data_IF_087195441171
#
_entry.id   IF_087195441171
#
_cell.length_a   1.000
_cell.length_b   1.000
_cell.length_c   1.000
_cell.angle_alpha   90.00
_cell.angle_beta   90.00
_cell.angle_gamma   90.00
#
_symmetry.space_group_name_H-M   'P 1'
#
loop_
_entity.id
_entity.type
_entity.pdbx_description
1 polymer ?
#
# COMPACT_ATOMS: atom_id res chain seq x y z
N UNK A 1 15.66 -13.18 -6.56
CA UNK A 1 16.21 -13.58 -7.70
C UNK A 1 16.52 -14.78 -8.15
N UNK A 2 17.67 -15.41 -7.72
CA UNK A 2 17.98 -16.96 -8.09
C UNK A 2 16.81 -17.85 -7.76
N UNK A 3 16.28 -17.89 -7.32
CA UNK A 3 14.98 -19.30 -7.11
C UNK A 3 14.19 -19.05 -8.45
N UNK A 4 13.64 -17.68 -8.74
CA UNK A 4 13.21 -17.51 -9.92
C UNK A 4 13.88 -18.42 -11.43
N UNK A 5 14.44 -18.46 -11.63
CA UNK A 5 15.21 -18.58 -12.88
C UNK A 5 15.67 -20.25 -12.71
N UNK A 6 15.34 -21.18 -11.83
CA UNK A 6 15.48 -22.65 -11.64
C UNK A 6 14.16 -23.28 -12.46
N UNK A 7 12.58 -22.45 -11.89
CA UNK A 7 11.65 -23.14 -12.15
C UNK A 7 10.76 -21.89 -13.31
N UNK A 8 11.69 -21.21 -14.26
CA UNK A 8 11.15 -20.79 -15.07
C UNK A 8 10.97 -21.72 -16.22
N UNK A 9 11.73 -22.73 -16.43
CA UNK A 9 11.86 -23.80 -17.84
C UNK A 9 10.94 -25.04 -17.24
N UNK A 10 10.36 -24.95 -15.69
CA UNK A 10 8.98 -25.54 -15.12
C UNK A 10 7.56 -25.25 -15.49
N UNK A 11 7.33 -23.64 -15.44
CA UNK A 11 6.42 -23.36 -15.34
C UNK A 11 6.30 -22.76 -16.95
N UNK A 12 7.28 -22.61 -17.69
CA UNK A 12 7.12 -22.49 -19.31
C UNK A 12 6.54 -23.62 -20.00
N UNK A 13 7.02 -24.72 -19.54
CA UNK A 13 6.24 -26.19 -20.12
C UNK A 13 5.04 -26.61 -19.65
N UNK A 14 4.43 -25.72 -19.07
CA UNK A 14 2.70 -25.40 -18.50
C UNK A 14 1.69 -24.80 -19.16
N UNK A 15 2.81 -23.85 -20.13
CA UNK A 15 2.10 -23.01 -20.93
C UNK A 15 1.18 -21.61 -20.20
N UNK A 16 0.22 -21.64 -20.73
CA UNK A 16 -0.39 -20.29 -20.06
C UNK A 16 -0.44 -20.37 -18.95
N UNK A 17 -1.39 -21.92 -18.51
CA UNK A 17 -1.55 -22.03 -16.88
C UNK A 17 0.35 -21.75 -16.13
N UNK A 18 0.92 -21.80 -16.69
CA UNK A 18 2.35 -21.71 -15.64
C UNK A 18 2.56 -20.75 -15.76
N UNK A 19 2.47 -19.97 -16.47
CA UNK A 19 2.74 -18.37 -16.30
C UNK A 19 1.82 -17.71 -15.19
N UNK A 20 0.61 -18.35 -15.10
CA UNK A 20 -0.57 -17.32 -14.06
C UNK A 20 -0.07 -17.96 -12.96
N UNK A 21 0.22 -19.31 -13.02
CA UNK A 21 0.95 -19.41 -11.34
C UNK A 21 2.11 -18.71 -11.14
N UNK A 22 3.22 -18.96 -11.46
CA UNK A 22 4.42 -18.01 -11.54
C UNK A 22 4.03 -16.64 -11.05
N UNK A 23 3.29 -15.69 -12.12
CA UNK A 23 2.95 -14.15 -11.76
C UNK A 23 1.96 -14.41 -9.88
N UNK A 24 1.13 -15.32 -10.24
CA UNK A 24 0.78 -15.37 -9.00
C UNK A 24 1.28 -15.75 -7.60
N UNK A 25 1.96 -16.92 -8.04
CA UNK A 25 3.28 -16.94 -6.60
C UNK A 25 4.53 -15.56 -6.36
N UNK A 26 4.51 -15.19 -7.69
CA UNK A 26 5.67 -14.14 -7.33
C UNK A 26 5.22 -12.82 -7.13
N UNK A 27 3.90 -12.14 -7.12
CA UNK A 27 3.52 -11.22 -6.37
C UNK A 27 2.90 -11.18 -5.18
N UNK A 28 2.18 -12.17 -5.40
CA UNK A 28 1.27 -12.59 -3.92
C UNK A 28 2.35 -12.67 -2.76
N UNK A 29 3.82 -13.25 -3.40
CA UNK A 29 4.87 -13.08 -1.94
C UNK A 29 5.55 -12.26 -1.69
N UNK A 30 5.66 -11.44 -3.07
CA UNK A 30 6.23 -10.03 -3.17
C UNK A 30 5.01 -8.78 -1.88
N UNK A 31 4.12 -9.00 -2.20
CA UNK A 31 2.93 -8.42 -1.42
C UNK A 31 2.94 -8.96 0.30
N UNK A 32 3.05 -10.13 0.62
CA UNK A 32 3.07 -10.89 1.96
C UNK A 32 4.25 -9.83 2.20
N UNK A 33 5.41 -10.30 1.73
CA UNK A 33 6.97 -9.35 2.72
C UNK A 33 6.58 -8.04 2.52
N UNK A 34 6.00 -7.20 1.65
CA UNK A 34 6.14 -5.74 2.36
C UNK A 34 4.98 -4.93 3.37
N UNK A 35 3.64 -6.05 3.21
CA UNK A 35 2.69 -6.07 4.50
C UNK A 35 3.74 -6.54 5.15
N UNK A 36 4.34 -7.68 5.73
CA UNK A 36 4.75 -7.96 7.25
C UNK A 36 5.77 -6.85 7.44
N UNK A 37 6.79 -6.36 6.48
CA UNK A 37 7.33 -5.44 6.78
C UNK A 37 7.37 -4.22 7.51
N UNK A 38 5.66 -4.00 7.18
CA UNK A 38 5.16 -2.53 7.09
C UNK A 38 4.57 -2.55 8.88
N UNK A 39 3.87 -4.08 9.11
CA UNK A 39 3.68 -4.41 10.00
C UNK A 39 5.04 -4.61 11.40
N UNK A 40 5.99 -4.98 11.43
CA UNK A 40 6.94 -5.08 11.92
C UNK A 40 7.42 -3.52 12.02
N UNK A 41 7.51 -2.85 11.22
CA UNK A 41 8.09 -1.62 11.33
C UNK A 41 6.89 -0.59 12.11
N UNK A 42 5.32 -0.76 11.99
CA UNK A 42 4.63 -0.48 13.22
C UNK A 42 4.18 -1.04 14.30
N UNK A 43 4.82 -2.24 14.60
CA UNK A 43 4.84 -2.68 16.32
C UNK A 43 6.05 -2.40 16.54
N UNK A 44 6.96 -2.28 16.23
CA UNK A 44 8.45 -1.76 16.75
C UNK A 44 8.15 -0.43 17.49
N UNK A 45 7.50 0.76 16.01
CA UNK A 45 7.30 1.73 16.56
C UNK A 45 6.34 1.98 17.84
N UNK A 46 5.27 1.14 18.03
CA UNK A 46 4.02 1.26 19.13
C UNK A 46 5.30 0.78 20.78
N UNK A 47 6.07 -0.06 20.40
CA UNK A 47 6.85 -0.52 21.67
C UNK A 47 7.74 0.86 21.88
N UNK A 48 7.58 1.48 20.71
CA UNK A 48 8.87 2.75 21.45
C UNK A 48 8.13 3.64 22.10
N UNK A 49 6.88 4.06 21.76
CA UNK A 49 6.21 5.40 22.57
C UNK A 49 5.63 4.75 23.44
N UNK A 50 4.85 3.63 24.08
CA UNK A 50 4.31 3.05 24.82
C UNK A 50 4.74 1.86 25.46
N UNK A 51 6.06 1.46 25.93
CA UNK A 51 6.76 0.28 26.67
C UNK A 51 5.34 -0.52 27.38
N UNK A 52 4.40 0.24 28.45
CA UNK A 52 3.14 -0.16 29.01
C UNK A 52 2.40 -0.92 28.13
N UNK A 53 2.44 -0.86 26.76
CA UNK A 53 1.15 -1.21 25.83
C UNK A 53 1.96 -2.43 25.28
N UNK A 54 3.28 -2.58 24.92
CA UNK A 54 3.36 -3.23 24.32
C UNK A 54 3.62 -4.71 24.34
N UNK A 55 3.47 -5.19 25.74
CA UNK A 55 3.16 -6.79 26.35
C UNK A 55 1.71 -6.99 26.19
N UNK A 56 0.68 -6.42 25.31
CA UNK A 56 -0.23 -6.81 25.19
C UNK A 56 -0.52 -6.50 23.42
N UNK A 57 0.26 -6.11 22.96
CA UNK A 57 0.52 -6.59 21.46
C UNK A 57 1.46 -7.51 21.01
N UNK A 58 2.78 -7.84 21.87
CA UNK A 58 3.30 -9.03 21.53
C UNK A 58 2.68 -10.08 21.84
N UNK A 59 1.48 -10.58 22.01
CA UNK A 59 0.62 -11.51 22.15
C UNK A 59 0.63 -12.33 21.26
N UNK A 60 1.19 -13.92 21.30
CA UNK A 60 1.59 -14.47 19.87
C UNK A 60 0.21 -15.00 19.20
N UNK A 61 -1.22 -15.12 20.30
CA UNK A 61 -2.38 -15.33 19.27
C UNK A 61 -2.65 -13.97 18.57
N UNK A 62 -2.66 -12.76 19.04
CA UNK A 62 -2.91 -11.80 17.96
C UNK A 62 -1.72 -11.41 16.52
N UNK A 63 -0.58 -11.68 16.72
CA UNK A 63 0.39 -12.14 16.29
C UNK A 63 -0.13 -12.70 14.95
N UNK A 64 -0.61 -14.31 15.37
CA UNK A 64 -1.30 -14.93 14.46
C UNK A 64 -2.80 -14.71 13.60
N UNK A 65 -3.05 -13.95 14.15
CA UNK A 65 -4.33 -14.02 13.59
C UNK A 65 -3.98 -12.38 12.56
N UNK A 66 -3.11 -11.30 13.15
CA UNK A 66 -2.79 -10.81 12.14
C UNK A 66 -2.03 -10.93 11.01
N UNK A 67 -1.18 -12.28 10.67
CA UNK A 67 -0.21 -12.84 10.42
C UNK A 67 -1.29 -13.53 9.00
N UNK A 68 -2.54 -14.18 9.41
CA UNK A 68 -3.34 -14.74 8.85
C UNK A 68 -4.04 -13.57 7.85
N UNK A 69 -4.53 -12.56 8.57
CA UNK A 69 -5.18 -11.52 7.95
C UNK A 69 -4.10 -11.09 6.37
N UNK A 70 -2.74 -10.85 6.97
CA UNK A 70 -1.50 -10.29 5.84
C UNK A 70 -1.73 -11.55 4.45
N UNK A 71 -1.85 -12.65 5.25
CA UNK A 71 -1.93 -13.87 3.94
C UNK A 71 -3.04 -13.98 3.22
N UNK A 72 -4.07 -14.01 4.04
CA UNK A 72 -5.76 -13.31 3.08
C UNK A 72 -5.58 -12.18 1.94
N UNK A 73 -5.25 -11.09 2.56
CA UNK A 73 -5.17 -10.09 1.62
C UNK A 73 -4.13 -10.50 0.63
N UNK A 74 -2.66 -11.17 0.90
CA UNK A 74 -1.78 -11.65 0.20
C UNK A 74 -2.50 -12.58 -1.14
N UNK A 75 -2.93 -13.29 -0.56
CA UNK A 75 -3.87 -14.71 -1.57
C UNK A 75 -4.69 -13.95 -2.30
N UNK A 76 -6.21 -13.03 -1.87
CA UNK A 76 -6.81 -12.38 -2.42
C UNK A 76 -6.40 -11.19 -3.35
N UNK A 77 -4.96 -10.58 -3.43
CA UNK A 77 -4.48 -9.93 -4.57
C UNK A 77 -3.32 -10.81 -5.80
N UNK A 78 -3.03 -11.95 -4.88
CA UNK A 78 -2.83 -12.72 -6.04
C UNK A 78 -3.37 -13.55 -6.95
N UNK A 79 -5.07 -13.96 -6.52
CA UNK A 79 -6.02 -14.22 -7.33
C UNK A 79 -6.46 -13.21 -8.31
N UNK A 80 -5.84 -12.03 -8.67
CA UNK A 80 -6.44 -11.16 -9.40
C UNK A 80 -5.41 -11.72 -10.77
N UNK A 81 -4.73 -12.29 -10.66
CA UNK A 81 -3.29 -13.02 -11.74
C UNK A 81 -4.22 -14.06 -12.52
N UNK A 82 -4.87 -14.42 -11.75
CA UNK A 82 -5.84 -16.06 -11.83
C UNK A 82 -6.69 -15.62 -13.23
N UNK A 83 -7.17 -14.92 -13.59
CA UNK A 83 -7.97 -14.33 -14.24
C UNK A 83 -7.14 -13.22 -15.42
N UNK A 84 -5.97 -13.20 -15.48
CA UNK A 84 -5.30 -12.36 -16.20
C UNK A 84 -4.85 -13.82 -17.33
N UNK A 85 -5.13 -12.59 -18.83
CA UNK A 85 -4.83 -13.21 -20.19
C UNK A 85 -3.18 -12.99 -20.24
N UNK A 86 -2.61 -14.46 -20.29
CA UNK A 86 -1.09 -14.44 -20.39
C UNK A 86 -1.07 -14.88 -22.25
N UNK A 87 0.34 -14.44 -23.04
CA UNK A 87 1.01 -14.84 -24.13
C UNK A 87 2.11 -15.24 -24.34
N UNK A 88 2.45 -16.23 -24.11
CA UNK A 88 3.62 -17.31 -23.92
C UNK A 88 4.69 -17.16 -25.22
N UNK A 89 5.28 -16.48 -25.35
CA UNK A 89 6.26 -16.72 -26.83
C UNK A 89 8.11 -17.29 -26.01
N UNK A 90 8.06 -18.13 -26.78
CA UNK A 90 9.86 -18.45 -26.74
C UNK A 90 10.41 -17.67 -27.79
N UNK A 91 11.84 -17.07 -27.11
CA UNK A 91 12.54 -16.58 -27.78
C UNK A 91 13.68 -17.04 -28.28
N UNK A 92 13.37 -17.91 -29.67
CA UNK A 92 14.00 -18.70 -30.49
C UNK A 92 15.68 -18.59 -30.23
N UNK A 93 16.13 -17.26 -30.04
CA UNK A 93 17.42 -16.97 -30.10
C UNK A 93 18.15 -17.26 -28.65
N UNK A 94 17.30 -16.44 -27.41
CA UNK A 94 17.69 -16.47 -25.90
C UNK A 94 17.55 -17.96 -25.13
N UNK A 95 16.79 -18.77 -25.42
CA UNK A 95 17.00 -19.95 -24.82
C UNK A 95 15.95 -19.43 -23.36
N UNK A 96 15.39 -18.31 -23.42
CA UNK A 96 14.27 -17.69 -22.42
C UNK A 96 12.94 -17.52 -22.83
N UNK A 97 12.45 -18.21 -21.97
CA UNK A 97 10.76 -18.03 -21.83
C UNK A 97 10.27 -16.41 -21.60
N UNK A 98 9.22 -15.94 -22.40
CA UNK A 98 9.26 -14.48 -22.07
C UNK A 98 7.63 -14.97 -22.00
N UNK A 99 6.98 -14.19 -20.71
CA UNK A 99 5.45 -14.15 -20.43
C UNK A 99 5.26 -12.39 -20.90
N UNK A 100 4.38 -12.81 -21.26
CA UNK A 100 3.46 -11.26 -22.17
C UNK A 100 2.02 -11.17 -21.64
N UNK A 101 1.54 -10.03 -20.89
CA UNK A 101 0.24 -9.69 -20.46
C UNK A 101 -0.34 -9.57 -21.85
N UNK A 102 -1.42 -10.05 -22.33
CA UNK A 102 -2.44 -9.48 -23.02
C UNK A 102 -2.78 -8.34 -22.98
N UNK A 103 -3.07 -7.16 -23.64
CA UNK A 103 -3.16 -5.84 -24.43
C UNK A 103 -3.55 -5.28 -23.01
N UNK A 104 -5.22 -5.99 -22.64
CA UNK A 104 -6.14 -5.92 -21.95
C UNK A 104 -5.59 -6.26 -20.10
N UNK A 105 -4.83 -7.26 -20.42
CA UNK A 105 -4.87 -7.13 -19.23
C UNK A 105 -3.82 -6.54 -18.36
N UNK A 106 -2.86 -5.70 -19.35
CA UNK A 106 -1.39 -4.77 -18.83
C UNK A 106 -2.21 -3.59 -18.11
N UNK A 107 -3.11 -3.33 -18.51
CA UNK A 107 -3.97 -2.19 -17.81
C UNK A 107 -4.45 -2.31 -16.34
N UNK A 108 -4.68 -2.95 -15.95
CA UNK A 108 -5.10 -3.93 -14.52
C UNK A 108 -3.93 -4.09 -13.55
N UNK A 109 -3.12 -4.60 -14.03
CA UNK A 109 -1.80 -5.51 -13.51
C UNK A 109 -0.79 -3.99 -13.03
N UNK A 110 -0.87 -3.08 -14.10
CA UNK A 110 -0.47 -1.66 -13.87
C UNK A 110 -1.33 -0.95 -12.17
N UNK A 111 -2.60 -0.91 -12.81
CA UNK A 111 -3.14 -0.74 -11.64
C UNK A 111 -2.68 -1.40 -10.15
N UNK A 112 -2.73 -2.49 -9.80
CA UNK A 112 -2.25 -3.42 -9.43
C UNK A 112 -0.91 -3.47 -8.56
N UNK A 113 0.10 -2.89 -9.65
CA UNK A 113 1.91 -2.55 -9.13
C UNK A 113 1.36 -0.76 -7.96
N UNK A 114 0.49 -0.17 -8.84
CA UNK A 114 0.40 1.38 -8.05
C UNK A 114 -0.46 0.68 -6.58
N UNK A 115 -0.78 0.44 -6.49
CA UNK A 115 -1.70 0.39 -4.98
C UNK A 115 -0.19 -0.17 -3.67
N UNK A 116 0.23 -1.49 -3.79
CA UNK A 116 1.11 -1.69 -2.95
C UNK A 116 2.76 -0.56 -3.41
N UNK A 117 2.76 0.01 -4.25
CA UNK A 117 3.97 0.90 -4.18
C UNK A 117 3.09 2.44 -3.57
N UNK A 118 2.13 2.80 -3.80
CA UNK A 118 1.50 4.07 -3.17
C UNK A 118 1.50 4.19 -1.26
N UNK A 119 1.32 2.17 -0.66
CA UNK A 119 1.00 2.06 0.29
C UNK A 119 2.62 2.41 0.71
N UNK A 120 3.22 1.26 -0.10
CA UNK A 120 4.53 1.29 0.55
C UNK A 120 5.58 2.91 0.75
N UNK A 121 5.09 3.57 -0.21
CA UNK A 121 5.67 5.46 -0.49
C UNK A 121 4.81 5.72 0.70
N UNK A 122 3.82 5.74 1.07
CA UNK A 122 2.63 6.70 1.92
C UNK A 122 3.35 5.88 3.31
N UNK A 123 3.49 4.62 3.86
CA UNK A 123 4.50 3.86 4.82
C UNK A 123 5.63 4.46 4.77
N UNK A 124 6.55 4.52 4.16
CA UNK A 124 7.95 5.12 3.72
C UNK A 124 7.71 6.91 4.34
N UNK A 125 7.11 8.02 4.09
CA UNK A 125 6.60 9.15 4.36
C UNK A 125 6.35 9.30 5.77
N UNK A 126 5.38 8.45 6.05
CA UNK A 126 4.83 8.50 7.23
C UNK A 126 6.40 8.04 8.51
N UNK A 127 7.09 7.27 8.35
CA UNK A 127 8.54 7.06 8.87
C UNK A 127 8.98 7.95 8.97
N UNK A 128 9.48 8.52 7.67
CA UNK A 128 10.65 9.86 7.82
C UNK A 128 9.72 11.13 8.36
N UNK A 129 8.56 11.38 9.04
CA UNK A 129 8.06 12.69 8.99
C UNK A 129 8.37 12.27 10.70
N UNK A 130 7.90 10.40 11.06
CA UNK A 130 8.21 10.61 12.66
C UNK A 130 9.37 10.29 12.94
N UNK A 131 10.64 10.07 12.06
CA UNK A 131 11.83 10.10 12.33
C UNK A 131 12.29 12.06 12.60
N UNK A 132 12.04 12.93 11.80
CA UNK A 132 12.33 14.27 11.54
C UNK A 132 11.70 14.83 12.71
N UNK A 133 10.58 13.93 13.36
CA UNK A 133 9.57 14.46 14.67
C UNK A 133 10.23 13.86 15.98
N UNK A 134 11.06 12.68 15.93
CA UNK A 134 12.09 12.27 17.15
C UNK A 134 12.91 12.93 17.24
N UNK A 135 14.20 13.26 16.09
CA UNK A 135 14.50 13.96 15.87
C UNK A 135 14.76 15.54 16.73
N UNK A 136 14.02 16.44 15.99
CA UNK A 136 13.23 17.53 16.67
C UNK A 136 12.90 17.81 17.81
N UNK A 137 11.94 16.54 18.19
CA UNK A 137 11.59 16.55 20.01
C UNK A 137 13.12 16.14 20.55
N UNK A 138 13.97 15.64 20.42
CA UNK A 138 15.38 15.48 21.19
C UNK A 138 16.03 16.31 20.95
N UNK A 139 16.26 17.53 20.10
CA UNK A 139 16.70 18.23 19.78
C UNK A 139 16.74 19.48 20.64
N UNK A 140 15.16 20.16 20.47
CA UNK A 140 14.31 21.32 20.60
C UNK A 140 13.42 21.22 22.00
N UNK A 141 12.75 19.63 22.20
CA UNK A 141 11.78 20.01 23.12
C UNK A 141 10.59 19.80 22.36
N UNK A 142 10.31 20.05 21.27
CA UNK A 142 9.14 20.69 20.49
C UNK A 142 8.77 19.22 19.49
N UNK A 143 7.51 18.98 19.13
CA UNK A 143 6.67 18.10 18.79
C UNK A 143 5.96 18.81 17.13
N UNK A 144 6.94 18.00 16.12
CA UNK A 144 6.82 18.92 14.62
C UNK A 144 5.42 18.71 14.14
N UNK A 145 5.06 17.33 14.50
CA UNK A 145 3.65 16.55 14.15
C UNK A 145 2.59 17.15 14.40
N UNK A 146 2.02 17.91 15.47
CA UNK A 146 0.82 18.79 15.96
C UNK A 146 0.58 19.89 14.88
N UNK A 147 2.21 20.51 14.74
CA UNK A 147 1.82 22.12 13.87
C UNK A 147 1.27 21.66 12.37
N UNK A 148 2.50 20.84 11.78
CA UNK A 148 1.73 20.32 10.36
C UNK A 148 0.74 19.26 10.20
N UNK A 149 -0.05 18.75 11.18
CA UNK A 149 -1.30 18.15 11.57
C UNK A 149 -2.09 19.02 11.17
N UNK A 150 -1.97 19.91 12.22
CA UNK A 150 -3.11 21.31 12.83
C UNK A 150 -2.97 22.13 11.67
N UNK A 151 -1.75 22.95 10.72
CA UNK A 151 -1.86 23.54 9.61
C UNK A 151 -2.28 22.87 8.26
N UNK A 152 -2.38 21.62 8.57
CA UNK A 152 -2.78 21.23 7.31
C UNK A 152 -4.74 20.90 7.44
N UNK A 153 -4.85 20.58 8.40
CA UNK A 153 -6.41 20.37 8.66
C UNK A 153 -7.18 21.68 9.35
N UNK A 154 -6.09 22.88 9.09
CA UNK A 154 -6.86 24.31 9.26
C UNK A 154 -7.08 24.73 8.12
N UNK A 155 -6.04 24.20 6.68
CA UNK A 155 -5.90 24.80 5.63
C UNK A 155 -7.35 23.91 5.20
N UNK A 156 -7.28 22.60 4.88
CA UNK A 156 -8.35 21.73 4.61
C UNK A 156 -9.74 22.48 5.15
N UNK A 157 -10.39 22.57 6.73
CA UNK A 157 -11.06 23.31 7.12
C UNK A 157 -11.31 24.43 6.52
N UNK A 158 -10.35 25.75 6.22
CA UNK A 158 -10.81 26.59 5.52
C UNK A 158 -11.74 26.60 4.46
N UNK A 159 -11.27 25.56 3.29
CA UNK A 159 -11.85 25.84 2.01
C UNK A 159 -13.34 24.94 2.47
N UNK A 160 -14.17 24.08 3.86
CA UNK A 160 -15.05 23.93 4.09
C UNK A 160 -16.12 24.71 4.83
N UNK A 161 -15.53 25.89 5.27
CA UNK A 161 -16.00 27.10 5.96
C UNK A 161 -16.17 28.28 4.91
N UNK A 162 -15.49 28.37 4.26
CA UNK A 162 -15.94 29.66 3.58
C UNK A 162 -16.67 28.84 2.11
N UNK A 163 -16.88 27.86 2.01
CA UNK A 163 -17.77 27.35 0.76
C UNK A 163 -19.56 27.14 1.85
N UNK A 164 -19.48 26.77 2.99
CA UNK A 164 -20.48 27.01 3.84
C UNK A 164 -21.23 28.59 3.83
N UNK A 165 -20.07 29.66 4.51
CA UNK A 165 -20.28 30.82 4.50
C UNK A 165 -20.90 31.59 3.27
N UNK A 166 -20.64 31.16 1.78
CA UNK A 166 -20.45 31.90 0.93
C UNK A 166 -22.22 31.19 0.35
N UNK A 167 -22.45 29.81 0.97
CA UNK A 167 -23.78 29.32 0.43
C UNK A 167 -24.88 29.87 1.24
N UNK A 168 -24.22 30.35 2.51
CA UNK A 168 -25.33 31.20 3.49
C UNK A 168 -25.65 32.52 3.27
N UNK A 169 -24.51 33.20 2.67
CA UNK A 169 -24.29 34.60 1.72
C UNK A 169 -25.70 34.93 1.25
N UNK A 170 -25.29 33.48 -0.37
CA UNK A 170 -26.34 33.61 -1.02
C UNK A 170 -27.52 33.41 -0.38
N UNK A 171 -27.95 33.08 0.50
CA UNK A 171 -29.65 32.77 0.81
C UNK A 171 -29.67 33.88 1.42
N UNK A 172 -29.04 34.70 2.15
CA UNK A 172 -29.27 35.73 3.01
C UNK A 172 -30.18 36.70 1.48
N UNK A 173 -29.50 37.35 0.66
CA UNK A 173 -29.70 38.25 -0.45
C UNK A 173 -30.48 37.25 -0.95
N UNK A 174 -30.65 36.24 -1.68
CA UNK A 174 -31.97 35.87 -2.06
C UNK A 174 -33.33 36.19 -1.78
N UNK A 175 -33.27 36.06 -0.19
CA UNK A 175 -34.14 36.55 0.81
C UNK A 175 -35.01 37.86 0.64
N UNK A 176 -34.24 38.86 0.17
CA UNK A 176 -34.33 40.40 0.31
C UNK A 176 -34.82 41.01 -1.15
N UNK A 177 -35.50 39.89 -2.60
CA UNK A 177 -36.05 40.60 -3.68
C UNK A 177 -37.15 39.66 -3.62
N UNK A 178 -37.61 39.08 -2.56
CA UNK A 178 -39.32 39.15 -2.68
C UNK A 178 -40.22 39.57 -2.44
N UNK A 179 -39.59 41.31 -1.76
CA UNK A 179 -40.52 42.25 -1.71
C UNK A 179 -41.29 43.24 -2.40
#
# INVERSE_FOLDING_TARGET
MLPSLIWQPFFYNLGPTGARIYFMLAFGCELLVIICEAYIAATRYLTFIRSSLSTNYWEIRKINQWLLVMVVISAAYASVYFLSDFVTSLDAEKTSARFLFSKSSLDWVTVSIFVPFIVATGAFLSLLVRIANHISYRAGGYDLIPYTVYFLLTRVGQGKCLSLLEKESHRIYASDDDY
#
